data_IF_090590843505
#
_entry.id   IF_090590843505
#
_cell.length_a   1.000
_cell.length_b   1.000
_cell.length_c   1.000
_cell.angle_alpha   90.00
_cell.angle_beta   90.00
_cell.angle_gamma   90.00
#
_symmetry.space_group_name_H-M   'P 1'
#
loop_
_entity.id
_entity.type
_entity.pdbx_description
1 polymer ?
#
# COMPACT_ATOMS: atom_id res chain seq x y z
N UNK A 1 -8.71 -12.74 -13.23
CA UNK A 1 -9.84 -13.54 -14.09
C UNK A 1 -11.14 -13.58 -13.45
N UNK A 2 -12.23 -13.53 -14.40
CA UNK A 2 -13.40 -14.01 -13.99
C UNK A 2 -13.62 -15.57 -14.35
N UNK A 3 -13.13 -16.60 -13.40
CA UNK A 3 -13.63 -17.60 -12.64
C UNK A 3 -14.58 -18.00 -11.97
N UNK A 4 -15.39 -19.17 -12.69
CA UNK A 4 -16.39 -18.96 -11.59
C UNK A 4 -16.24 -19.03 -10.07
N UNK A 5 -15.45 -19.92 -9.34
CA UNK A 5 -14.61 -20.17 -8.51
C UNK A 5 -14.26 -19.12 -7.62
N UNK A 6 -14.05 -18.23 -8.44
CA UNK A 6 -13.55 -16.46 -7.47
C UNK A 6 -14.78 -15.95 -7.46
N UNK A 7 -15.74 -16.05 -8.00
CA UNK A 7 -16.99 -15.31 -8.26
C UNK A 7 -18.52 -15.57 -7.39
N UNK A 8 -18.64 -17.22 -7.55
CA UNK A 8 -19.41 -18.04 -6.37
C UNK A 8 -19.10 -18.48 -5.45
N UNK A 9 -18.78 -17.47 -4.23
CA UNK A 9 -18.90 -18.23 -3.05
C UNK A 9 -19.52 -19.52 -2.63
N UNK A 10 -18.62 -20.78 -2.60
CA UNK A 10 -19.63 -21.73 -2.01
C UNK A 10 -19.60 -23.28 -3.13
N UNK A 11 -19.48 -22.84 -4.49
CA UNK A 11 -19.28 -24.15 -5.45
C UNK A 11 -18.65 -24.89 -5.04
N UNK A 12 -17.03 -24.99 -4.67
CA UNK A 12 -15.78 -25.86 -4.17
C UNK A 12 -15.52 -25.53 -2.62
N UNK A 13 -16.64 -24.92 -1.91
CA UNK A 13 -16.40 -24.70 -0.15
C UNK A 13 -15.91 -26.30 0.28
N UNK A 14 -14.86 -26.27 0.65
CA UNK A 14 -14.70 -27.50 1.50
C UNK A 14 -15.16 -27.07 2.70
N UNK A 15 -14.96 -25.92 3.19
CA UNK A 15 -15.25 -25.37 4.61
C UNK A 15 -16.35 -24.44 5.03
N UNK A 16 -16.91 -24.59 6.29
CA UNK A 16 -18.54 -24.43 6.02
C UNK A 16 -18.30 -23.90 7.93
N UNK A 17 -19.06 -22.95 7.96
CA UNK A 17 -19.70 -22.36 9.61
C UNK A 17 -18.20 -21.34 9.96
N UNK A 18 -17.90 -22.28 11.02
CA UNK A 18 -16.98 -20.91 11.83
C UNK A 18 -15.36 -21.13 10.89
N UNK A 19 -15.30 -22.84 10.89
CA UNK A 19 -13.80 -22.45 9.95
C UNK A 19 -13.89 -21.41 8.70
N UNK A 20 -15.03 -21.09 7.85
CA UNK A 20 -15.01 -20.62 7.02
C UNK A 20 -14.69 -19.45 7.35
N UNK A 21 -16.20 -18.85 8.37
CA UNK A 21 -15.53 -17.36 8.98
C UNK A 21 -14.48 -16.86 9.46
N UNK A 22 -13.71 -17.92 9.86
CA UNK A 22 -11.88 -17.70 10.55
C UNK A 22 -10.85 -17.47 9.10
N UNK A 23 -11.16 -18.37 8.00
CA UNK A 23 -10.27 -18.05 6.76
C UNK A 23 -10.90 -16.85 6.31
N UNK A 24 -12.30 -16.10 6.28
CA UNK A 24 -12.61 -14.92 5.95
C UNK A 24 -12.32 -14.02 6.77
N UNK A 25 -11.53 -14.35 8.12
CA UNK A 25 -11.02 -13.11 9.08
C UNK A 25 -9.66 -12.76 8.89
N UNK A 26 -9.28 -13.72 8.55
CA UNK A 26 -7.71 -13.64 8.16
C UNK A 26 -6.98 -12.74 7.06
N UNK A 27 -8.39 -12.83 5.92
CA UNK A 27 -8.25 -12.12 4.79
C UNK A 27 -8.47 -10.27 5.43
N UNK A 28 -9.18 -10.30 6.17
CA UNK A 28 -9.57 -8.90 6.85
C UNK A 28 -7.95 -8.35 7.31
N UNK A 29 -7.78 -9.23 8.55
CA UNK A 29 -6.56 -8.90 9.11
C UNK A 29 -5.01 -8.77 7.97
N UNK A 30 -5.27 -9.65 7.21
CA UNK A 30 -3.90 -9.25 6.24
C UNK A 30 -4.25 -8.11 5.53
N UNK A 31 -5.28 -7.72 5.13
CA UNK A 31 -5.23 -6.51 4.51
C UNK A 31 -4.86 -5.46 5.59
N UNK A 32 -5.70 -5.49 6.91
CA UNK A 32 -4.50 -4.14 7.88
C UNK A 32 -3.29 -4.54 8.16
N UNK A 33 -2.84 -5.84 8.24
CA UNK A 33 -0.97 -6.10 8.17
C UNK A 33 -0.37 -5.09 6.76
N UNK A 34 -1.00 -5.44 5.63
CA UNK A 34 -0.28 -4.65 4.81
C UNK A 34 -0.09 -3.17 4.56
N UNK A 35 -1.29 -2.70 4.98
CA UNK A 35 -1.17 -1.45 5.11
C UNK A 35 -0.66 -0.64 6.30
N UNK A 36 -0.48 -1.26 7.28
CA UNK A 36 0.92 -1.19 8.62
C UNK A 36 2.57 -1.39 8.13
N UNK A 37 2.75 -2.48 7.10
CA UNK A 37 4.16 -2.78 6.87
C UNK A 37 3.89 -1.28 5.64
N UNK A 38 3.16 -1.19 4.74
CA UNK A 38 3.34 -0.03 3.43
C UNK A 38 3.11 1.67 4.27
N UNK A 39 2.70 1.53 5.85
CA UNK A 39 3.16 2.53 6.08
C UNK A 39 4.30 2.62 6.97
N UNK A 40 4.95 1.82 7.28
CA UNK A 40 6.40 1.76 7.80
C UNK A 40 7.38 1.68 7.08
N UNK A 41 6.90 1.11 5.74
CA UNK A 41 8.34 0.68 4.93
C UNK A 41 8.47 2.63 3.73
N UNK A 42 7.25 2.74 3.35
CA UNK A 42 7.16 4.14 2.50
C UNK A 42 6.45 5.25 3.27
N UNK A 43 5.42 5.58 4.20
CA UNK A 43 5.39 6.82 4.92
C UNK A 43 6.41 7.14 6.23
N UNK A 44 7.36 6.24 6.51
CA UNK A 44 8.46 6.52 7.81
C UNK A 44 7.19 5.82 9.33
N UNK A 45 6.25 5.41 9.33
CA UNK A 45 5.67 4.84 10.26
C UNK A 45 4.87 5.72 10.96
N UNK A 46 5.34 5.78 12.06
CA UNK A 46 4.72 6.98 13.08
C UNK A 46 5.61 8.42 12.68
N UNK A 47 6.17 8.74 12.20
CA UNK A 47 6.84 9.96 12.16
C UNK A 47 6.45 11.20 11.30
N UNK A 48 5.48 12.09 12.32
CA UNK A 48 5.18 13.12 11.19
C UNK A 48 6.31 13.88 10.89
N UNK A 49 6.43 14.93 9.42
CA UNK A 49 6.98 15.23 9.19
C UNK A 49 7.18 16.74 10.00
N UNK A 50 8.53 17.28 10.49
CA UNK A 50 8.92 18.37 10.89
C UNK A 50 8.60 18.15 12.25
N UNK A 51 8.27 16.97 13.01
CA UNK A 51 8.14 16.32 14.71
C UNK A 51 9.42 15.64 15.18
N UNK A 52 10.39 16.23 15.85
CA UNK A 52 11.21 15.85 16.82
C UNK A 52 11.14 16.08 17.92
N UNK A 53 11.87 14.55 18.62
CA UNK A 53 11.61 14.26 19.85
C UNK A 53 11.21 15.75 21.17
N UNK A 54 11.80 16.69 20.83
CA UNK A 54 11.68 18.17 21.23
C UNK A 54 10.58 18.84 20.81
N UNK A 55 9.62 18.60 19.96
CA UNK A 55 8.73 19.34 19.47
C UNK A 55 8.48 19.68 17.91
N UNK A 56 8.03 20.61 17.38
CA UNK A 56 7.75 21.11 16.07
C UNK A 56 9.44 21.93 15.69
N UNK A 57 9.77 21.03 14.34
CA UNK A 57 10.95 22.64 14.24
C UNK A 57 10.95 22.37 12.51
N UNK A 58 10.64 23.75 12.24
CA UNK A 58 9.87 24.36 10.71
C UNK A 58 11.43 24.76 10.61
N UNK A 59 11.95 24.82 9.23
CA UNK A 59 12.84 25.12 8.10
C UNK A 59 12.56 26.38 8.49
N UNK A 60 11.97 27.36 9.14
CA UNK A 60 11.86 28.73 9.39
C UNK A 60 12.42 29.08 9.99
N UNK A 61 12.89 28.10 11.87
CA UNK A 61 13.57 28.63 12.34
C UNK A 61 12.57 28.82 13.82
N UNK A 62 11.41 28.29 13.53
CA UNK A 62 10.28 28.63 14.57
C UNK A 62 10.31 27.17 15.13
N UNK A 63 10.72 26.89 16.54
CA UNK A 63 10.33 25.84 17.16
C UNK A 63 9.49 25.71 18.51
N UNK A 64 8.76 25.23 18.18
CA UNK A 64 7.52 24.77 18.83
C UNK A 64 8.17 24.10 20.35
N UNK A 65 8.45 24.17 21.32
CA UNK A 65 8.38 23.18 22.62
C UNK A 65 7.12 22.24 23.01
N UNK A 66 7.11 21.04 22.84
CA UNK A 66 5.66 20.33 23.28
C UNK A 66 6.22 18.96 24.09
N UNK A 67 5.62 18.86 25.03
CA UNK A 67 5.67 17.98 26.00
C UNK A 67 5.91 16.51 25.73
N UNK A 68 7.21 15.44 25.85
CA UNK A 68 7.18 14.59 25.21
C UNK A 68 5.64 13.54 25.12
N UNK A 69 4.77 13.81 25.91
CA UNK A 69 3.82 12.59 26.02
C UNK A 69 2.69 13.45 24.98
N UNK A 70 2.62 15.00 24.47
CA UNK A 70 1.94 14.88 23.48
C UNK A 70 2.46 14.44 21.66
N UNK A 71 4.05 14.62 21.73
CA UNK A 71 5.01 14.16 20.40
C UNK A 71 4.57 12.55 20.45
N UNK A 72 4.47 11.80 21.40
CA UNK A 72 3.87 10.50 21.50
C UNK A 72 2.58 9.97 21.26
N UNK A 73 1.68 10.83 21.44
CA UNK A 73 0.49 10.87 20.93
C UNK A 73 0.24 11.38 19.87
N UNK A 74 0.56 12.68 18.76
CA UNK A 74 0.27 12.74 17.75
C UNK A 74 1.05 11.87 16.89
N UNK A 75 2.47 10.97 17.25
CA UNK A 75 3.07 9.82 16.39
C UNK A 75 2.05 8.56 16.27
N UNK A 76 1.09 8.26 17.29
CA UNK A 76 0.51 7.04 17.27
C UNK A 76 -0.56 7.63 16.79
N UNK A 77 -1.44 8.56 16.74
CA UNK A 77 -2.22 9.64 15.89
C UNK A 77 -1.89 9.58 14.73
N UNK A 78 -0.81 10.36 13.87
CA UNK A 78 -0.36 10.17 12.44
C UNK A 78 -0.15 8.70 11.81
N UNK A 79 0.34 7.05 12.41
CA UNK A 79 0.26 6.05 12.12
C UNK A 79 -1.19 5.86 11.82
N UNK A 80 -1.73 6.23 13.11
CA UNK A 80 -3.01 5.11 12.87
C UNK A 80 -4.11 5.86 11.35
N UNK A 81 -3.84 7.18 11.17
CA UNK A 81 -4.14 7.82 10.10
C UNK A 81 -3.99 7.53 8.96
N UNK A 82 -2.78 7.42 8.79
CA UNK A 82 -1.33 6.60 7.86
C UNK A 82 -2.31 5.29 7.50
N UNK A 83 -2.27 4.11 8.41
CA UNK A 83 -2.83 3.14 7.95
C UNK A 83 -4.68 3.22 7.76
N UNK A 84 -5.31 4.16 8.39
CA UNK A 84 -6.73 4.18 7.74
C UNK A 84 -6.46 4.79 6.37
N UNK A 85 -5.96 5.51 5.82
CA UNK A 85 -5.70 5.77 4.45
C UNK A 85 -5.27 5.25 3.49
N UNK A 86 -4.68 4.06 3.83
CA UNK A 86 -3.63 3.16 3.17
C UNK A 86 -5.43 1.69 3.03
N UNK A 87 -6.04 1.33 4.40
CA UNK A 87 -7.22 0.86 4.22
C UNK A 87 -8.29 1.07 3.87
N UNK A 88 -8.38 2.37 3.30
CA UNK A 88 -9.37 3.47 2.94
C UNK A 88 -8.56 3.19 1.14
N UNK A 89 -8.35 3.38 0.56
CA UNK A 89 -7.30 3.01 -0.69
C UNK A 89 -7.54 1.50 -0.82
N UNK A 90 -7.27 0.72 -0.34
CA UNK A 90 -7.37 -0.63 -0.90
C UNK A 90 -8.65 -1.05 -1.29
N UNK A 91 -9.51 -0.41 -0.17
CA UNK A 91 -11.03 -0.48 -0.21
C UNK A 91 -11.19 0.18 -1.87
N UNK A 92 -11.08 1.33 -1.63
CA UNK A 92 -11.22 2.20 -3.15
C UNK A 92 -10.67 1.63 -4.32
N UNK A 93 -9.64 1.28 -4.35
CA UNK A 93 -8.92 0.00 -5.71
C UNK A 93 -9.94 -0.93 -5.84
N UNK A 94 -10.27 -1.81 -5.11
CA UNK A 94 -11.09 -2.87 -4.87
C UNK A 94 -12.75 -3.00 -5.31
N UNK A 95 -13.13 -1.49 -5.50
CA UNK A 95 -14.48 -1.69 -5.82
C UNK A 95 -14.61 -0.84 -7.14
N UNK A 96 -13.46 0.20 -7.46
CA UNK A 96 -13.29 0.83 -8.57
C UNK A 96 -12.36 0.30 -9.56
N UNK A 97 -11.90 -0.43 -9.44
CA UNK A 97 -10.76 -1.56 -10.93
C UNK A 97 -12.08 -2.27 -11.74
N UNK A 98 -12.49 -1.64 -12.80
CA UNK A 98 -12.79 -2.79 -13.44
C UNK A 98 -12.79 -4.11 -13.82
N UNK A 99 -13.40 -4.86 -14.22
CA UNK A 99 -12.56 -6.12 -14.77
C UNK A 99 -12.75 -6.63 -16.30
N UNK A 100 -11.29 -7.13 -16.20
CA UNK A 100 -10.37 -7.08 -17.47
C UNK A 100 -11.10 -8.68 -18.12
N UNK A 101 -11.17 -8.75 -19.38
CA UNK A 101 -11.55 -10.17 -20.04
C UNK A 101 -9.61 -9.81 -20.66
N UNK A 102 -9.81 -12.07 -20.29
CA UNK A 102 -8.26 -12.38 -20.66
C UNK A 102 -7.75 -11.69 -21.75
N UNK A 103 -8.26 -11.26 -23.16
CA UNK A 103 -7.65 -10.70 -24.29
C UNK A 103 -7.32 -9.47 -23.87
N UNK A 104 -8.22 -8.30 -22.97
CA UNK A 104 -7.16 -6.71 -22.53
C UNK A 104 -5.87 -6.86 -21.76
N UNK A 105 -6.40 -8.06 -20.66
CA UNK A 105 -4.81 -8.25 -20.12
C UNK A 105 -3.85 -9.07 -20.93
N UNK A 106 -4.26 -9.59 -22.07
CA UNK A 106 -3.02 -10.44 -22.64
C UNK A 106 -2.16 -9.05 -23.91
N UNK A 107 -2.85 -8.41 -24.67
CA UNK A 107 -3.05 -6.84 -25.37
C UNK A 107 -2.64 -6.16 -24.11
N UNK A 108 -2.68 -5.68 -22.98
CA UNK A 108 -1.93 -4.84 -22.00
C UNK A 108 -0.85 -5.02 -22.00
N UNK A 109 -0.47 -6.74 -21.04
CA UNK A 109 0.97 -7.42 -21.36
C UNK A 109 1.89 -7.24 -22.12
N UNK A 110 1.66 -7.58 -23.42
CA UNK A 110 2.48 -7.34 -24.78
C UNK A 110 2.68 -6.32 -25.26
N UNK A 111 1.62 -5.97 -25.64
CA UNK A 111 1.67 -4.47 -26.36
C UNK A 111 2.16 -3.16 -25.57
N UNK A 112 1.91 -3.37 -24.31
CA UNK A 112 2.14 -2.03 -23.39
C UNK A 112 3.50 -2.27 -22.10
N UNK A 113 3.11 -3.23 -21.58
CA UNK A 113 4.29 -3.31 -20.52
C UNK A 113 5.40 -4.12 -21.00
N UNK A 114 5.58 -5.13 -21.75
CA UNK A 114 6.58 -5.29 -22.46
C UNK A 114 7.75 -4.55 -23.45
N UNK A 115 7.08 -3.65 -24.05
CA UNK A 115 7.92 -2.65 -24.87
C UNK A 115 8.14 -1.44 -23.40
N UNK A 116 7.81 -0.91 -22.61
CA UNK A 116 7.67 -0.41 -21.45
C UNK A 116 9.18 -0.42 -20.71
N UNK A 117 9.40 -2.34 -20.19
CA UNK A 117 9.86 -2.76 -19.64
C UNK A 117 11.18 -2.67 -20.17
N UNK A 118 11.39 -2.74 -21.51
CA UNK A 118 12.70 -3.00 -22.24
C UNK A 118 13.03 -1.35 -22.47
N UNK A 119 12.04 -0.33 -22.66
CA UNK A 119 12.43 1.26 -22.80
C UNK A 119 13.08 1.62 -20.84
N UNK A 120 12.61 0.91 -20.40
CA UNK A 120 13.03 1.40 -18.70
C UNK A 120 14.46 0.65 -18.53
N UNK A 121 14.83 -0.67 -18.73
CA UNK A 121 16.10 -1.17 -18.72
C UNK A 121 17.05 -0.63 -19.35
N UNK A 122 16.56 -0.06 -20.46
CA UNK A 122 17.55 0.93 -21.70
C UNK A 122 17.99 1.99 -20.78
N UNK A 123 16.70 2.76 -20.28
CA UNK A 123 17.12 4.26 -19.49
C UNK A 123 18.10 4.01 -18.17
N UNK A 124 17.77 2.72 -17.71
CA UNK A 124 18.18 2.28 -16.42
C UNK A 124 19.69 2.18 -16.51
N UNK A 125 20.11 1.59 -18.22
CA UNK A 125 21.65 1.24 -18.31
C UNK A 125 22.20 2.69 -18.22
N UNK A 126 21.81 3.30 -19.28
CA UNK A 126 22.21 4.51 -19.97
C UNK A 126 22.53 5.62 -18.72
N UNK A 127 21.64 5.49 -17.69
CA UNK A 127 21.74 6.18 -16.41
C UNK A 127 23.07 5.64 -15.11
N UNK A 128 22.90 4.75 -15.40
CA UNK A 128 23.91 4.05 -14.68
C UNK A 128 25.36 3.99 -15.17
N UNK A 129 25.35 4.23 -16.41
CA UNK A 129 27.12 4.20 -17.34
C UNK A 129 27.18 5.83 -17.33
N UNK A 130 25.85 6.50 -17.21
CA UNK A 130 26.48 7.85 -16.70
C UNK A 130 27.06 8.40 -15.85
N UNK A 131 26.55 7.51 -14.74
CA UNK A 131 26.84 7.98 -13.22
C UNK A 131 28.21 7.48 -12.83
N UNK A 132 28.60 6.17 -14.07
CA UNK A 132 30.28 5.45 -13.70
C UNK A 132 31.11 5.95 -14.40
N UNK A 133 30.72 7.16 -15.07
CA UNK A 133 31.83 7.87 -15.99
C UNK A 133 32.17 8.80 -15.75
#
# INVERSE_FOLDING_TARGET
MPEGESEIVGYFAEYSGMKFGMFFLTDLVETVLVACLMTTFFLGGWQVPYLLQDGFHFPGGAAWPLPHGLVIALGIFSFMIKVALFNWLFMAIRWTLPRFRYDQLMHLGWKILFPASLVNVIITSIVVVWRAS
#
